data_IF_999496098551
#
_entry.id   IF_999496098551
#
_cell.length_a   1.000
_cell.length_b   1.000
_cell.length_c   1.000
_cell.angle_alpha   90.00
_cell.angle_beta   90.00
_cell.angle_gamma   90.00
#
_symmetry.space_group_name_H-M   'P 1'
#
loop_
_entity.id
_entity.type
_entity.pdbx_description
1 polymer ?
#
# COMPACT_ATOMS: atom_id res chain seq x y z
N UNK A 1 -22.62 -23.02 11.66
CA UNK A 1 -23.32 -22.71 11.16
C UNK A 1 -22.01 -22.58 9.93
N UNK A 2 -22.62 -23.70 8.97
CA UNK A 2 -21.57 -24.61 8.06
C UNK A 2 -20.79 -23.60 6.63
N UNK A 3 -21.40 -22.55 6.76
CA UNK A 3 -21.08 -21.44 5.40
C UNK A 3 -19.91 -20.65 5.16
N UNK A 4 -18.88 -20.76 6.35
CA UNK A 4 -17.93 -19.72 5.94
C UNK A 4 -16.63 -20.21 5.36
N UNK A 5 -16.51 -21.57 6.11
CA UNK A 5 -15.10 -21.68 5.51
C UNK A 5 -14.63 -22.37 4.33
N UNK A 6 -15.60 -23.15 3.47
CA UNK A 6 -15.67 -23.51 2.15
C UNK A 6 -15.82 -22.47 1.24
N UNK A 7 -16.28 -20.96 1.61
CA UNK A 7 -15.80 -20.04 0.77
C UNK A 7 -14.73 -19.33 0.45
N UNK A 8 -13.78 -19.03 1.91
CA UNK A 8 -12.46 -18.82 1.77
C UNK A 8 -11.65 -19.84 1.57
N UNK A 9 -11.47 -20.85 1.47
CA UNK A 9 -11.12 -21.89 0.90
C UNK A 9 -11.22 -21.62 -0.65
N UNK A 10 -12.51 -21.59 -1.04
CA UNK A 10 -12.46 -21.69 -2.62
C UNK A 10 -11.52 -20.38 -3.21
N UNK A 11 -11.89 -19.09 -2.33
CA UNK A 11 -10.98 -18.25 -2.85
C UNK A 11 -9.21 -17.97 -3.21
N UNK A 12 -8.70 -18.93 -2.12
CA UNK A 12 -7.66 -19.40 -2.06
C UNK A 12 -7.31 -20.39 -2.85
N UNK A 13 -8.10 -21.39 -3.16
CA UNK A 13 -7.47 -22.15 -4.32
C UNK A 13 -7.81 -21.92 -6.08
N UNK A 14 -8.58 -20.41 -6.01
CA UNK A 14 -8.77 -20.23 -7.23
C UNK A 14 -8.01 -19.11 -7.52
N UNK A 15 -7.10 -18.16 -6.51
CA UNK A 15 -6.02 -17.40 -7.01
C UNK A 15 -4.41 -17.77 -6.76
N UNK A 16 -3.86 -17.30 -7.64
CA UNK A 16 -2.26 -17.71 -7.77
C UNK A 16 -1.80 -16.10 -6.82
N UNK A 17 -1.14 -16.96 -5.23
CA UNK A 17 -0.81 -16.02 -4.50
C UNK A 17 1.17 -15.50 -5.09
N UNK A 18 1.08 -14.26 -5.20
CA UNK A 18 2.52 -13.11 -5.51
C UNK A 18 3.51 -12.91 -5.04
N UNK A 19 2.66 -12.27 -3.51
CA UNK A 19 3.04 -12.22 -2.56
C UNK A 19 2.29 -11.02 -2.01
N UNK A 20 3.25 -10.77 -0.38
CA UNK A 20 2.87 -9.74 0.48
C UNK A 20 4.30 -8.51 0.55
N UNK A 21 3.79 -7.40 0.65
CA UNK A 21 4.57 -6.34 1.30
C UNK A 21 4.32 -5.77 2.31
N UNK A 22 4.86 -6.02 3.24
CA UNK A 22 4.42 -4.74 4.66
C UNK A 22 5.13 -3.36 4.27
N UNK A 23 3.97 -2.64 4.15
CA UNK A 23 4.02 -1.33 3.96
C UNK A 23 4.58 -0.46 5.07
N UNK A 24 3.92 -0.86 6.20
CA UNK A 24 4.06 0.40 7.39
C UNK A 24 3.74 -0.63 8.51
N UNK A 25 4.04 -0.41 10.02
CA UNK A 25 3.75 -0.64 10.79
C UNK A 25 3.76 0.27 12.25
N UNK A 26 2.77 0.18 13.17
CA UNK A 26 2.44 1.48 13.74
C UNK A 26 2.04 0.45 15.27
N UNK A 27 2.90 0.36 16.43
CA UNK A 27 2.70 -0.57 18.39
C UNK A 27 2.58 -1.92 17.47
N UNK A 28 2.28 -2.44 18.17
CA UNK A 28 2.32 -3.98 18.68
C UNK A 28 3.41 -4.71 18.77
N UNK A 29 4.47 -4.11 19.49
CA UNK A 29 4.88 -4.66 19.94
C UNK A 29 5.04 -5.81 21.46
N UNK A 30 5.78 -6.52 22.18
CA UNK A 30 5.32 -7.87 23.28
C UNK A 30 4.94 -7.01 24.29
N UNK A 31 4.97 -5.58 24.64
CA UNK A 31 4.30 -4.82 25.91
C UNK A 31 3.03 -4.11 25.01
N UNK A 32 2.42 -3.91 23.95
CA UNK A 32 1.71 -3.12 23.10
C UNK A 32 0.08 -3.83 23.58
N UNK A 33 -0.71 -3.52 23.47
CA UNK A 33 -1.85 -3.91 23.41
C UNK A 33 -3.07 -3.75 22.46
N UNK A 34 -2.63 -2.54 20.96
CA UNK A 34 -2.74 -2.67 20.03
C UNK A 34 -2.01 -2.66 19.26
N UNK A 35 -2.09 -2.66 17.52
CA UNK A 35 -0.80 -2.49 16.82
C UNK A 35 -1.63 -3.10 15.22
N UNK A 36 -1.38 -1.61 14.43
CA UNK A 36 -1.58 -2.00 13.02
C UNK A 36 -0.39 -2.02 12.14
N UNK A 37 -0.81 -2.58 11.00
CA UNK A 37 0.00 -3.30 10.15
C UNK A 37 -0.82 -3.02 8.62
N UNK A 38 -0.07 -2.27 7.79
CA UNK A 38 -0.15 -1.51 6.35
C UNK A 38 0.40 -2.51 5.36
N UNK A 39 -0.14 -3.51 4.55
CA UNK A 39 0.09 -4.09 3.81
C UNK A 39 -0.21 -4.67 2.36
N UNK A 40 0.21 -5.01 1.77
CA UNK A 40 0.25 -4.96 0.28
C UNK A 40 0.06 -6.50 -0.86
N UNK A 41 -1.08 -7.30 -0.48
CA UNK A 41 -1.56 -8.60 -0.44
C UNK A 41 -1.40 -8.97 -2.70
N UNK A 42 -0.80 -9.68 -3.18
CA UNK A 42 -0.74 -9.34 -4.62
C UNK A 42 -1.01 -11.09 -4.88
N UNK A 43 -2.62 -11.20 -5.52
CA UNK A 43 -2.68 -11.96 -6.06
C UNK A 43 -3.16 -11.93 -7.46
N UNK A 44 -3.15 -13.49 -8.28
CA UNK A 44 -3.78 -13.37 -9.63
C UNK A 44 -4.93 -14.19 -9.46
N UNK A 45 -6.04 -13.50 -10.09
CA UNK A 45 -7.08 -14.13 -10.25
C UNK A 45 -7.61 -14.13 -11.50
N UNK A 46 -7.99 -15.49 -11.67
CA UNK A 46 -8.59 -15.40 -13.55
C UNK A 46 -7.55 -14.87 -14.36
N UNK A 47 -6.75 -14.53 -14.22
CA UNK A 47 -5.23 -13.74 -14.94
C UNK A 47 -5.32 -12.50 -14.76
N UNK A 48 -5.91 -11.99 -14.48
CA UNK A 48 -5.93 -10.71 -13.55
C UNK A 48 -4.85 -10.55 -12.49
N UNK A 49 -3.90 -9.65 -12.72
CA UNK A 49 -3.40 -9.24 -11.56
C UNK A 49 -4.04 -8.58 -10.25
N UNK A 50 -4.17 -8.18 -9.22
CA UNK A 50 -4.87 -7.30 -8.39
C UNK A 50 -4.22 -7.42 -7.00
N UNK A 51 -4.16 -5.94 -6.73
CA UNK A 51 -3.25 -5.51 -4.95
C UNK A 51 -4.14 -5.21 -4.23
N UNK A 52 -4.11 -6.03 -3.15
CA UNK A 52 -5.24 -5.22 -1.92
C UNK A 52 -4.73 -4.96 -0.38
N UNK A 53 -4.30 -3.37 -0.88
CA UNK A 53 -3.71 -2.45 0.36
C UNK A 53 -4.47 -1.94 1.20
N UNK A 54 -3.83 -2.47 2.45
CA UNK A 54 -5.25 -2.12 3.85
C UNK A 54 -3.97 -1.65 4.76
N UNK A 55 -5.00 -0.99 5.58
CA UNK A 55 -4.31 -0.85 6.99
C UNK A 55 -5.27 -1.69 8.06
N UNK A 56 -4.64 -2.95 8.62
CA UNK A 56 -5.39 -3.65 9.57
C UNK A 56 -5.15 -3.38 10.88
N UNK A 57 -6.43 -3.14 11.84
CA UNK A 57 -6.14 -3.08 13.44
C UNK A 57 -6.10 -4.41 14.03
N UNK A 58 -5.19 -4.72 14.98
CA UNK A 58 -5.30 -5.78 15.91
C UNK A 58 -5.14 -5.58 17.36
N UNK A 59 -5.84 -6.09 18.18
CA UNK A 59 -6.06 -5.75 19.51
C UNK A 59 -5.45 -7.11 20.36
N UNK A 60 -4.53 -6.72 21.27
CA UNK A 60 -4.18 -7.71 22.26
C UNK A 60 -4.91 -8.41 23.62
N UNK A 61 -5.15 -9.42 23.91
CA UNK A 61 -5.97 -10.09 24.39
C UNK A 61 -5.64 -10.77 25.23
N UNK A 62 -4.89 -11.37 26.48
CA UNK A 62 -4.88 -12.41 27.38
C UNK A 62 -3.49 -13.04 26.97
N UNK A 63 -2.54 -12.12 26.06
CA UNK A 63 -1.50 -12.24 25.27
C UNK A 63 -1.45 -12.76 24.24
N UNK A 64 -2.82 -12.80 23.32
CA UNK A 64 -3.18 -13.14 22.06
C UNK A 64 -3.44 -12.02 21.22
N UNK A 65 -2.68 -11.76 19.84
CA UNK A 65 -3.30 -10.84 19.09
C UNK A 65 -4.45 -11.33 18.24
N UNK A 66 -5.54 -10.40 17.86
CA UNK A 66 -6.65 -10.82 17.03
C UNK A 66 -7.14 -9.74 16.18
N UNK A 67 -7.27 -10.22 15.26
CA UNK A 67 -7.75 -8.65 14.30
C UNK A 67 -8.80 -8.15 14.36
N UNK A 68 -8.89 -7.35 14.07
CA UNK A 68 -9.97 -6.01 14.72
C UNK A 68 -11.08 -5.69 13.72
N UNK A 69 -9.99 -4.67 12.50
CA UNK A 69 -10.56 -4.17 11.39
C UNK A 69 -9.71 -3.86 10.35
N UNK A 70 -10.47 -3.78 9.16
CA UNK A 70 -9.20 -3.47 8.13
C UNK A 70 -10.32 -2.36 7.38
N UNK A 71 -8.96 -0.90 7.01
CA UNK A 71 -9.11 -0.02 6.01
C UNK A 71 -8.81 -0.28 4.57
N UNK A 72 -9.15 0.01 3.18
CA UNK A 72 -8.43 -0.22 2.19
C UNK A 72 -8.04 1.19 2.13
N UNK A 73 -6.65 1.03 1.63
CA UNK A 73 -5.92 2.06 1.74
C UNK A 73 -5.65 2.55 -0.09
N UNK A 74 -5.74 3.78 0.16
CA UNK A 74 -5.77 4.62 -1.47
C UNK A 74 -4.46 4.57 -1.65
N UNK A 75 -3.43 4.27 -2.92
CA UNK A 75 -2.36 4.46 -3.01
C UNK A 75 -2.16 6.14 -3.45
N UNK A 76 -0.92 6.45 -2.07
CA UNK A 76 -0.42 7.75 -1.64
C UNK A 76 0.15 7.98 -3.12
N UNK A 77 -0.32 8.95 -4.17
CA UNK A 77 0.33 9.67 -4.79
C UNK A 77 1.32 10.54 -4.90
N UNK A 78 2.52 9.81 -4.95
CA UNK A 78 3.70 10.08 -4.54
C UNK A 78 3.78 11.78 -5.65
N UNK A 79 3.37 12.85 -4.90
CA UNK A 79 3.67 13.77 -5.78
C UNK A 79 5.25 14.58 -5.47
N UNK A 80 5.89 13.79 -6.34
CA UNK A 80 7.16 14.37 -6.86
C UNK A 80 7.45 15.91 -5.86
N UNK A 81 8.18 15.84 -4.99
CA UNK A 81 8.77 17.24 -4.04
C UNK A 81 9.92 17.45 -4.77
N UNK A 82 9.99 17.39 -5.72
CA UNK A 82 11.11 17.95 -7.04
C UNK A 82 10.65 19.68 -7.13
N UNK A 83 11.45 20.62 -6.98
CA UNK A 83 11.04 21.94 -7.23
C UNK A 83 10.26 22.29 -8.52
N UNK A 84 9.09 22.55 -8.11
CA UNK A 84 8.31 22.65 -9.41
C UNK A 84 8.49 24.29 -10.64
N UNK A 85 9.86 23.84 -11.10
CA UNK A 85 10.31 24.75 -12.16
C UNK A 85 9.07 24.97 -13.47
N UNK A 86 8.62 26.48 -12.82
CA UNK A 86 7.85 27.19 -13.65
C UNK A 86 8.01 27.59 -15.05
N UNK A 87 7.33 26.69 -16.01
CA UNK A 87 7.49 26.83 -17.54
C UNK A 87 8.27 28.11 -18.16
N UNK A 88 8.21 29.18 -17.23
CA UNK A 88 9.16 30.47 -17.91
C UNK A 88 10.58 30.28 -16.63
N UNK A 89 10.82 29.89 -16.00
CA UNK A 89 11.85 30.35 -14.78
C UNK A 89 12.79 29.74 -15.93
N UNK A 90 14.33 30.26 -15.24
CA UNK A 90 15.50 29.47 -16.05
C UNK A 90 15.88 28.33 -15.51
N UNK A 91 16.35 26.93 -16.62
CA UNK A 91 16.34 26.24 -16.52
C UNK A 91 17.63 25.99 -15.64
N UNK A 92 17.43 24.47 -15.06
CA UNK A 92 17.82 24.11 -13.85
C UNK A 92 19.03 23.43 -14.46
N UNK A 93 19.55 22.96 -15.73
CA UNK A 93 20.42 22.45 -16.30
C UNK A 93 21.78 23.48 -16.53
N UNK A 94 21.42 24.76 -16.55
CA UNK A 94 22.34 25.40 -16.44
C UNK A 94 22.63 26.41 -18.09
N UNK A 95 21.42 25.92 -18.46
CA UNK A 95 21.39 26.82 -20.15
C UNK A 95 21.52 27.78 -20.37
N UNK A 96 20.77 28.85 -19.27
CA UNK A 96 20.07 29.94 -19.30
C UNK A 96 19.27 29.84 -20.29
N UNK A 97 18.56 29.30 -20.32
CA UNK A 97 17.05 29.25 -21.11
C UNK A 97 16.49 29.10 -20.21
N UNK A 98 14.69 29.64 -20.34
CA UNK A 98 13.56 29.22 -19.99
C UNK A 98 13.13 28.19 -19.91
N UNK A 99 13.05 27.54 -18.83
CA UNK A 99 11.98 25.76 -18.67
C UNK A 99 11.63 25.23 -20.24
N UNK A 100 10.29 25.69 -20.79
CA UNK A 100 9.52 25.85 -21.97
C UNK A 100 10.93 25.35 -22.65
N UNK A 101 11.63 25.77 -23.04
CA UNK A 101 11.79 26.06 -24.21
C UNK A 101 13.73 25.56 -24.12
N UNK A 102 14.06 24.85 -23.08
CA UNK A 102 14.53 23.88 -22.49
C UNK A 102 14.30 22.48 -22.46
N UNK A 103 14.71 21.84 -21.25
CA UNK A 103 14.49 20.67 -20.61
C UNK A 103 12.81 20.41 -20.24
N UNK A 104 11.88 21.40 -20.29
CA UNK A 104 10.52 21.19 -20.39
C UNK A 104 10.10 21.56 -21.65
N UNK A 105 10.33 21.35 -22.88
CA UNK A 105 10.14 21.45 -24.01
C UNK A 105 9.95 20.17 -24.49
#
# INVERSE_FOLDING_TARGET
SDHDRNATRRWAERSEWLGLEIAATEAGKEDDEEGRVEFIATFKEKGVVRRYHELSLFKKNNGKWFFVDGEMVKPKTEVHEGPKVGRNEPCPCGSGRKFKKCCGG
#
